data_IF_568883874375
#
_entry.id   IF_568883874375
#
_cell.length_a   1.000
_cell.length_b   1.000
_cell.length_c   1.000
_cell.angle_alpha   90.00
_cell.angle_beta   90.00
_cell.angle_gamma   90.00
#
_symmetry.space_group_name_H-M   'P 1'
#
loop_
_entity.id
_entity.type
_entity.pdbx_description
1 polymer ?
#
# COMPACT_ATOMS: atom_id res chain seq x y z
N UNK A 1 14.35 1.59 10.73
CA UNK A 1 13.28 1.98 11.04
C UNK A 1 12.36 2.44 9.97
N UNK A 2 11.29 1.80 9.54
CA UNK A 2 10.33 2.10 8.51
C UNK A 2 9.21 2.67 8.97
N UNK A 3 9.12 4.33 8.91
CA UNK A 3 8.20 5.12 9.28
C UNK A 3 7.38 4.63 8.00
N UNK A 4 5.87 4.46 8.20
CA UNK A 4 4.70 3.64 7.62
C UNK A 4 3.62 5.07 7.75
N UNK A 5 2.97 4.78 6.20
CA UNK A 5 1.87 5.82 6.73
C UNK A 5 0.73 5.25 7.87
N UNK A 6 0.96 4.17 8.61
CA UNK A 6 0.45 3.55 9.64
C UNK A 6 0.77 4.93 10.99
N UNK A 7 1.50 5.23 10.63
CA UNK A 7 2.25 6.36 11.74
C UNK A 7 1.04 7.82 11.94
N UNK A 8 0.53 7.88 11.11
CA UNK A 8 -0.42 9.27 10.74
C UNK A 8 -1.73 8.63 11.82
N UNK A 9 -2.31 7.66 12.66
CA UNK A 9 -3.27 6.92 12.90
C UNK A 9 -2.66 7.28 14.79
N UNK A 10 -3.26 7.68 15.22
CA UNK A 10 -3.36 7.91 16.40
C UNK A 10 -4.45 6.86 17.09
N UNK A 11 -4.25 6.44 18.44
CA UNK A 11 -5.20 5.51 19.18
C UNK A 11 -6.61 6.17 19.05
N UNK A 12 -6.85 7.86 19.47
CA UNK A 12 -7.94 8.66 18.96
C UNK A 12 -9.13 8.32 17.64
N UNK A 13 -8.09 8.58 17.03
CA UNK A 13 -8.36 8.71 15.31
C UNK A 13 -8.58 6.86 14.84
N UNK A 14 -7.78 5.64 15.35
CA UNK A 14 -8.68 4.36 15.08
C UNK A 14 -9.66 4.15 15.76
N UNK A 15 -9.46 4.43 17.35
CA UNK A 15 -11.30 4.81 18.08
C UNK A 15 -12.66 5.22 17.20
N UNK A 16 -12.30 6.42 16.36
CA UNK A 16 -13.23 7.21 15.80
C UNK A 16 -13.82 6.50 14.73
N UNK A 17 -12.84 5.75 13.93
CA UNK A 17 -12.77 4.95 12.94
C UNK A 17 -13.65 3.82 13.15
N UNK A 18 -13.34 2.56 13.94
CA UNK A 18 -13.80 1.63 14.82
C UNK A 18 -15.35 1.51 14.85
N UNK A 19 -15.93 3.09 15.82
CA UNK A 19 -16.91 3.19 16.17
C UNK A 19 -18.09 3.98 14.91
N UNK A 20 -17.24 4.17 14.00
CA UNK A 20 -17.80 4.53 12.33
C UNK A 20 -18.42 2.96 11.90
N UNK A 21 -18.03 2.20 12.60
CA UNK A 21 -18.48 0.48 12.15
C UNK A 21 -17.19 -0.17 10.95
N UNK A 22 -16.29 0.67 10.84
CA UNK A 22 -15.00 0.20 10.27
C UNK A 22 -14.16 -0.90 10.93
N UNK A 23 -14.45 -1.83 10.35
CA UNK A 23 -13.22 -3.12 11.00
C UNK A 23 -12.05 -2.81 10.42
N UNK A 24 -10.62 -2.59 11.59
CA UNK A 24 -9.41 -2.85 11.52
C UNK A 24 -8.65 -3.34 11.86
N UNK A 25 -8.06 -4.46 10.69
CA UNK A 25 -7.09 -5.96 11.03
C UNK A 25 -5.81 -5.15 10.36
N UNK A 26 -4.80 -6.31 11.08
CA UNK A 26 -3.40 -6.07 11.08
C UNK A 26 -2.85 -6.80 9.47
N UNK A 27 -1.43 -6.63 9.31
CA UNK A 27 -1.07 -7.33 8.43
C UNK A 27 0.50 -6.97 9.17
N UNK A 28 1.42 -8.52 9.58
CA UNK A 28 2.83 -8.60 9.75
C UNK A 28 3.72 -8.55 8.26
N UNK A 29 4.59 -7.44 9.05
CA UNK A 29 5.80 -7.31 7.46
C UNK A 29 7.32 -7.03 8.74
N UNK A 30 7.77 -7.49 8.12
CA UNK A 30 9.39 -7.56 8.26
C UNK A 30 9.87 -6.87 7.13
N UNK A 31 10.12 -5.73 7.20
CA UNK A 31 10.65 -4.97 6.18
C UNK A 31 12.05 -4.61 6.26
N UNK A 32 12.84 -5.20 5.41
CA UNK A 32 14.35 -4.40 4.97
C UNK A 32 14.64 -2.91 4.53
N UNK A 33 15.41 -2.53 4.23
CA UNK A 33 15.70 -1.15 3.87
C UNK A 33 15.53 -1.30 1.91
N UNK A 34 15.44 -2.20 1.26
CA UNK A 34 15.08 -2.52 -0.08
C UNK A 34 14.55 -1.72 -0.93
N UNK A 35 13.21 -1.25 0.03
CA UNK A 35 11.89 -0.35 -0.92
C UNK A 35 12.85 0.94 -1.12
N UNK A 36 13.81 1.36 -0.49
CA UNK A 36 14.76 2.43 -0.26
C UNK A 36 14.92 3.04 -1.46
N UNK A 37 15.75 1.28 -1.89
CA UNK A 37 16.73 1.77 -2.97
C UNK A 37 15.98 2.33 -4.58
N UNK A 38 16.79 3.10 -5.03
CA UNK A 38 16.53 3.71 -6.44
C UNK A 38 16.51 2.39 -6.93
N UNK A 39 15.78 2.68 -8.35
CA UNK A 39 15.67 1.81 -9.52
C UNK A 39 16.78 2.36 -10.69
N UNK A 40 17.73 1.13 -10.70
CA UNK A 40 18.89 2.05 -12.14
C UNK A 40 18.65 1.02 -12.85
N UNK A 41 17.37 0.73 -13.29
CA UNK A 41 17.34 0.07 -14.55
C UNK A 41 16.49 0.69 -15.42
N UNK A 42 16.85 0.69 -16.82
CA UNK A 42 16.35 1.33 -17.89
C UNK A 42 14.81 0.35 -18.31
N UNK A 43 14.96 -1.18 -18.49
CA UNK A 43 13.51 -1.67 -18.53
C UNK A 43 13.40 -2.30 -16.96
N UNK A 44 11.93 -1.62 -16.64
CA UNK A 44 11.17 -2.06 -15.05
C UNK A 44 10.86 -3.85 -14.79
N UNK A 45 10.74 -3.98 -16.15
CA UNK A 45 10.40 -5.41 -15.99
C UNK A 45 11.92 -6.10 -15.62
N UNK A 46 13.22 -5.75 -15.61
CA UNK A 46 14.12 -6.66 -15.26
C UNK A 46 14.76 -5.84 -13.61
N UNK A 47 13.71 -5.27 -13.20
CA UNK A 47 14.24 -4.68 -11.50
C UNK A 47 14.12 -5.81 -10.70
N UNK A 48 14.90 -6.57 -10.33
CA UNK A 48 14.30 -7.02 -8.70
C UNK A 48 14.30 -6.58 -7.34
N UNK A 49 13.39 -6.23 -7.04
CA UNK A 49 12.64 -6.24 -6.05
C UNK A 49 13.17 -7.08 -4.53
N UNK A 50 13.65 -6.25 -3.54
CA UNK A 50 13.93 -7.30 -2.33
C UNK A 50 12.98 -7.36 -1.92
N UNK A 51 13.07 -8.45 -1.04
CA UNK A 51 11.46 -9.34 -0.67
C UNK A 51 11.68 -8.54 0.48
N UNK A 52 9.99 -8.95 0.56
CA UNK A 52 9.71 -8.52 2.13
C UNK A 52 8.57 -9.46 2.88
N UNK A 53 9.11 -9.78 4.16
CA UNK A 53 8.31 -11.01 4.54
C UNK A 53 7.51 -10.23 5.13
N UNK A 54 5.61 -11.28 5.14
CA UNK A 54 4.66 -10.81 5.43
C UNK A 54 3.94 -12.18 5.72
N UNK A 55 2.73 -12.00 7.33
CA UNK A 55 1.88 -12.70 7.67
C UNK A 55 0.60 -11.48 7.42
N UNK A 56 -0.10 -12.52 7.00
CA UNK A 56 -1.55 -12.27 6.95
C UNK A 56 -2.99 -13.30 7.43
N UNK A 57 -2.91 -13.20 8.56
CA UNK A 57 -3.83 -13.93 9.64
C UNK A 57 -5.13 -14.50 8.85
N UNK A 58 -5.68 -16.08 9.47
CA UNK A 58 -6.78 -16.16 8.93
C UNK A 58 -7.92 -14.74 9.25
N UNK A 59 -8.06 -14.47 10.42
CA UNK A 59 -9.23 -13.45 11.08
C UNK A 59 -8.57 -12.26 9.96
N UNK A 60 -7.64 -11.79 9.24
CA UNK A 60 -7.49 -10.78 8.70
C UNK A 60 -7.91 -11.22 6.92
N UNK A 61 -7.35 -12.09 6.57
CA UNK A 61 -7.90 -12.57 5.26
C UNK A 61 -9.84 -12.64 5.49
N UNK A 62 -10.01 -13.97 6.34
CA UNK A 62 -11.74 -13.45 6.63
C UNK A 62 -12.03 -11.94 6.38
N UNK A 63 -11.85 -10.85 7.49
CA UNK A 63 -12.21 -9.85 7.51
C UNK A 63 -12.52 -9.19 6.20
N UNK A 64 -11.27 -9.24 5.32
CA UNK A 64 -11.43 -8.33 4.28
C UNK A 64 -12.13 -9.19 3.40
N UNK A 65 -12.13 -10.61 2.79
CA UNK A 65 -12.99 -11.33 1.92
C UNK A 65 -14.90 -10.80 2.82
N UNK A 66 -14.87 -10.71 3.80
CA UNK A 66 -16.15 -10.43 4.05
C UNK A 66 -16.41 -9.27 3.89
N UNK A 67 -15.37 -8.25 4.13
CA UNK A 67 -15.94 -6.95 3.75
C UNK A 67 -16.08 -6.75 2.16
N UNK A 68 -15.58 -7.23 0.79
CA UNK A 68 -15.44 -7.49 -0.01
C UNK A 68 -17.00 -7.81 -1.15
N UNK A 69 -17.28 -9.27 0.15
CA UNK A 69 -18.38 -9.85 -0.26
C UNK A 69 -19.18 -8.92 0.56
N UNK A 70 -19.84 -8.32 1.06
CA UNK A 70 -20.64 -7.41 1.72
C UNK A 70 -20.66 -5.89 0.28
N UNK A 71 -19.94 -5.95 -0.36
CA UNK A 71 -19.51 -4.56 -1.50
C UNK A 71 -19.37 -3.23 -0.63
N UNK A 72 -17.89 -3.75 0.71
CA UNK A 72 -17.39 -2.88 1.18
C UNK A 72 -16.71 -2.44 0.45
N UNK A 73 -15.74 -1.43 1.41
CA UNK A 73 -14.22 -0.95 0.70
C UNK A 73 -13.31 -1.34 1.32
N UNK A 74 -11.82 -1.97 0.70
CA UNK A 74 -10.99 -2.15 1.53
C UNK A 74 -9.82 -1.09 1.11
N UNK A 75 -9.38 -0.52 3.24
CA UNK A 75 -8.31 0.44 2.48
C UNK A 75 -7.31 -0.19 3.38
N UNK A 76 -6.21 0.03 2.30
CA UNK A 76 -4.62 -0.07 2.57
C UNK A 76 -4.04 1.01 3.23
N UNK A 77 -3.28 0.91 4.08
CA UNK A 77 -2.57 1.91 5.05
C UNK A 77 -1.50 1.10 4.94
N UNK A 78 -0.36 1.77 3.70
CA UNK A 78 1.08 1.75 3.11
C UNK A 78 1.30 0.64 1.99
N UNK A 79 1.94 1.51 1.15
CA UNK A 79 2.40 0.39 -0.05
C UNK A 79 2.57 -0.61 0.43
N UNK A 80 3.64 -1.53 1.22
CA UNK A 80 3.94 -2.75 1.91
C UNK A 80 2.86 -3.77 2.05
N UNK A 81 1.38 -3.39 2.42
CA UNK A 81 0.60 -4.04 2.74
C UNK A 81 -0.04 -4.49 1.68
N UNK A 82 -0.33 -3.00 0.56
CA UNK A 82 -0.65 -3.52 -0.88
C UNK A 82 -0.14 -4.72 -1.43
N UNK A 83 1.48 -4.22 -1.21
CA UNK A 83 2.34 -5.16 -1.97
C UNK A 83 1.54 -7.03 -1.32
N UNK A 84 1.92 -7.14 0.02
CA UNK A 84 1.43 -8.73 0.73
C UNK A 84 -0.52 -8.98 -0.01
N UNK A 85 -1.28 -7.90 0.46
CA UNK A 85 -2.22 -8.55 -0.42
C UNK A 85 -2.70 -9.01 -1.42
N UNK A 86 -1.91 -8.38 -2.42
CA UNK A 86 -1.91 -8.45 -3.72
C UNK A 86 -1.08 -9.96 -4.48
N UNK A 87 -0.18 -10.21 -2.95
CA UNK A 87 1.05 -11.15 -3.60
C UNK A 87 0.13 -12.65 -2.86
N UNK A 88 -1.00 -12.66 -1.72
CA UNK A 88 -1.82 -13.71 -1.58
C UNK A 88 -2.90 -13.34 -1.91
N UNK A 89 -3.50 -13.66 -3.42
CA UNK A 89 -4.68 -13.65 -3.91
C UNK A 89 -5.24 -14.89 -4.88
N UNK A 90 -6.69 -15.16 -4.74
CA UNK A 90 -6.91 -16.68 -5.09
C UNK A 90 -7.26 -16.24 -6.62
N UNK A 91 -7.46 -17.05 -7.38
CA UNK A 91 -7.75 -17.57 -8.94
C UNK A 91 -8.93 -16.46 -8.94
N UNK A 92 -10.05 -16.93 -7.68
CA UNK A 92 -11.34 -15.55 -7.74
C UNK A 92 -11.47 -14.44 -7.54
N UNK A 93 -9.85 -14.07 -7.14
CA UNK A 93 -9.72 -12.42 -6.56
C UNK A 93 -10.16 -12.33 -4.95
N UNK A 94 -10.08 -13.32 -4.18
CA UNK A 94 -9.74 -13.56 -2.60
C UNK A 94 -8.68 -13.17 -2.33
N UNK A 95 -8.65 -12.74 -0.82
CA UNK A 95 -7.24 -12.90 -0.14
C UNK A 95 -7.04 -13.92 0.68
N UNK A 96 -6.02 -14.69 0.29
CA UNK A 96 -5.42 -16.07 1.01
C UNK A 96 -4.95 -15.31 2.29
N UNK A 97 -5.31 -16.48 3.28
CA UNK A 97 -4.05 -16.10 4.91
C UNK A 97 -2.98 -17.17 4.33
N UNK A 98 -1.45 -16.88 5.09
CA UNK A 98 -0.72 -16.99 4.53
C UNK A 98 0.92 -16.18 5.57
N UNK A 99 1.86 -17.06 5.41
CA UNK A 99 3.10 -16.06 5.54
C UNK A 99 4.38 -16.64 5.11
N UNK A 100 5.11 -15.88 4.26
CA UNK A 100 6.05 -15.78 3.37
C UNK A 100 6.60 -14.86 2.94
N UNK A 101 7.35 -14.89 1.71
CA UNK A 101 8.39 -13.62 1.45
C UNK A 101 7.60 -13.00 -0.28
N UNK A 102 7.36 -11.62 -0.02
CA UNK A 102 7.07 -11.34 -1.48
C UNK A 102 7.97 -10.38 -1.98
N UNK A 103 8.39 -10.44 -3.54
CA UNK A 103 9.15 -9.51 -3.98
C UNK A 103 8.59 -9.00 -5.16
N UNK A 104 6.67 -9.00 -5.21
CA UNK A 104 6.26 -8.45 -6.09
C UNK A 104 6.28 -6.45 -6.72
N UNK A 105 6.80 -6.78 -7.52
CA UNK A 105 6.99 -5.52 -8.30
C UNK A 105 5.73 -4.84 -8.84
N UNK A 106 5.05 -3.97 -8.59
CA UNK A 106 3.68 -2.74 -9.10
C UNK A 106 3.91 -2.07 -9.61
N UNK A 107 3.73 -1.70 -10.92
CA UNK A 107 3.81 -0.67 -11.83
C UNK A 107 2.67 -0.42 -12.83
N UNK A 108 2.95 0.47 -13.54
CA UNK A 108 1.37 0.38 -14.57
C UNK A 108 2.19 -0.50 -15.95
N UNK A 109 0.92 -1.05 -16.36
CA UNK A 109 0.03 -1.30 -16.10
C UNK A 109 -0.41 -2.68 -14.75
N UNK A 110 -1.37 -2.33 -13.88
CA UNK A 110 -1.86 -2.82 -12.86
C UNK A 110 -3.17 -3.46 -12.59
N UNK A 111 -3.58 -4.32 -12.54
CA UNK A 111 -4.96 -4.49 -12.08
C UNK A 111 -5.06 -5.04 -10.35
N UNK A 112 -5.07 -4.30 -9.87
CA UNK A 112 -5.21 -4.16 -8.04
C UNK A 112 -6.57 -5.42 -8.03
N UNK A 113 -6.94 -6.25 -7.24
CA UNK A 113 -7.76 -7.59 -7.11
C UNK A 113 -8.36 -6.95 -5.21
N UNK A 114 -7.54 -7.17 -4.44
CA UNK A 114 -8.46 -6.52 -3.24
C UNK A 114 -8.07 -5.24 -2.84
N UNK A 115 -7.37 -3.83 -3.06
CA UNK A 115 -7.12 -2.78 -2.58
C UNK A 115 -8.04 -2.02 -3.54
N UNK A 116 -9.25 -1.39 -2.83
CA UNK A 116 -9.85 -0.61 -3.68
C UNK A 116 -9.49 1.17 -3.04
N UNK A 117 -9.16 1.17 -2.07
CA UNK A 117 -8.51 2.75 -1.58
C UNK A 117 -7.30 2.60 -0.68
N UNK A 118 -6.24 3.49 -1.04
CA UNK A 118 -4.80 3.37 -0.63
C UNK A 118 -4.28 4.91 0.21
N UNK A 119 -4.07 4.38 1.27
CA UNK A 119 -3.18 5.79 2.38
C UNK A 119 -2.14 5.52 2.21
N UNK A 120 -0.63 6.64 1.76
CA UNK A 120 0.16 6.13 1.85
C UNK A 120 1.09 7.51 1.96
N UNK A 121 1.97 7.60 1.89
CA UNK A 121 3.07 9.13 1.93
C UNK A 121 3.43 9.82 0.57
N UNK A 122 4.04 10.85 0.86
CA UNK A 122 3.99 11.24 -0.50
C UNK A 122 5.49 10.36 -0.56
N UNK A 123 6.13 9.62 -2.14
CA UNK A 123 7.32 8.85 -2.12
C UNK A 123 8.22 9.83 -3.16
N UNK A 124 9.74 9.73 -2.82
CA UNK A 124 10.21 10.20 -3.71
C UNK A 124 10.48 9.58 -5.19
N UNK A 125 11.00 10.78 -5.79
CA UNK A 125 11.08 10.47 -7.55
C UNK A 125 11.75 9.42 -7.67
N UNK A 126 11.31 8.60 -8.77
CA UNK A 126 12.16 7.62 -9.28
C UNK A 126 12.35 6.18 -8.41
N UNK A 127 11.04 6.26 -7.35
CA UNK A 127 11.18 5.18 -6.63
C UNK A 127 10.07 4.05 -6.38
N UNK A 128 10.15 2.67 -6.05
CA UNK A 128 9.16 1.63 -6.65
C UNK A 128 8.11 1.76 -5.84
N UNK A 129 7.86 2.87 -4.91
CA UNK A 129 6.50 3.23 -3.97
C UNK A 129 5.88 4.30 -5.03
N UNK A 130 6.51 4.93 -5.42
CA UNK A 130 5.80 6.18 -6.69
C UNK A 130 5.35 5.34 -7.60
N UNK A 131 6.00 3.91 -8.04
CA UNK A 131 5.62 3.54 -9.21
C UNK A 131 4.57 2.89 -8.69
N UNK A 132 4.30 2.05 -7.38
CA UNK A 132 3.18 1.57 -7.24
C UNK A 132 2.02 2.59 -6.90
N UNK A 133 2.04 3.67 -6.42
CA UNK A 133 0.92 4.67 -6.69
C UNK A 133 0.54 5.55 -8.05
N UNK A 134 1.38 5.27 -9.07
CA UNK A 134 1.19 5.67 -10.24
C UNK A 134 0.24 4.38 -10.88
N UNK A 135 0.74 3.26 -10.18
CA UNK A 135 -0.50 1.85 -11.18
C UNK A 135 -1.69 2.22 -10.49
N UNK A 136 -1.66 2.37 -8.93
CA UNK A 136 -3.36 2.59 -8.49
C UNK A 136 -4.05 3.57 -9.08
N UNK A 137 -3.46 5.06 -9.38
CA UNK A 137 -4.18 6.11 -9.38
C UNK A 137 -4.32 6.97 -10.37
N UNK A 138 -4.16 5.94 -11.39
CA UNK A 138 -3.04 6.52 -12.98
C UNK A 138 -1.91 7.67 -12.45
N UNK A 139 -0.96 7.57 -13.73
CA UNK A 139 0.19 8.57 -13.52
C UNK A 139 -0.15 10.22 -13.42
N UNK A 140 -0.84 10.62 -14.69
CA UNK A 140 -1.00 11.92 -14.67
C UNK A 140 -1.23 12.73 -13.60
N UNK A 141 -2.71 12.27 -12.54
CA UNK A 141 -2.97 11.96 -12.08
C UNK A 141 -2.63 12.49 -10.72
N UNK A 142 -1.43 11.33 -10.46
CA UNK A 142 -0.61 11.34 -9.70
C UNK A 142 0.15 12.86 -9.42
N UNK A 143 0.83 12.81 -10.88
CA UNK A 143 1.79 13.77 -11.01
C UNK A 143 1.33 15.14 -10.90
N UNK A 144 0.37 15.29 -11.12
CA UNK A 144 -0.56 16.62 -11.19
C UNK A 144 -0.84 16.72 -9.67
N UNK A 145 -1.20 15.68 -8.44
CA UNK A 145 -1.09 16.03 -7.05
C UNK A 145 0.44 16.45 -6.60
N UNK A 146 1.46 15.80 -6.68
CA UNK A 146 2.75 15.94 -6.92
C UNK A 146 2.91 17.15 -7.06
N UNK A 147 2.84 17.63 -8.24
CA UNK A 147 3.19 19.19 -8.54
C UNK A 147 2.58 19.96 -7.51
N UNK A 148 1.41 20.04 -6.94
CA UNK A 148 0.33 20.70 -6.13
C UNK A 148 1.18 20.21 -4.69
N UNK A 149 1.53 19.28 -4.61
CA UNK A 149 2.17 19.31 -2.79
C UNK A 149 3.02 20.14 -2.64
N UNK A 150 4.22 19.95 -3.56
CA UNK A 150 5.33 20.88 -3.73
C UNK A 150 5.37 22.25 -3.44
N UNK A 151 4.37 22.48 -4.69
CA UNK A 151 3.78 24.03 -4.38
C UNK A 151 3.34 24.68 -3.48
N UNK A 152 2.49 24.03 -2.80
CA UNK A 152 2.09 24.03 -1.16
C UNK A 152 3.20 23.91 -0.37
N UNK A 153 4.35 23.18 -0.23
CA UNK A 153 5.13 23.06 0.51
C UNK A 153 4.53 21.99 1.25
N UNK A 154 3.82 20.92 0.75
CA UNK A 154 3.38 19.79 1.60
C UNK A 154 5.13 19.08 2.20
N UNK A 155 5.16 18.31 3.17
CA UNK A 155 6.34 17.52 3.56
C UNK A 155 6.01 16.17 3.15
N UNK A 156 7.64 15.63 2.81
CA UNK A 156 7.35 14.93 2.23
C UNK A 156 7.95 13.35 2.62
N UNK A 157 8.06 12.11 2.09
CA UNK A 157 8.80 11.00 2.63
C UNK A 157 8.16 10.60 3.78
N UNK A 158 8.94 9.54 4.92
CA UNK A 158 8.52 8.95 5.73
C UNK A 158 8.09 9.53 6.80
N UNK A 159 7.78 11.02 7.21
CA UNK A 159 7.41 11.50 8.55
C UNK A 159 7.01 13.12 8.01
N UNK A 160 6.90 12.92 6.51
CA UNK A 160 6.14 13.88 5.60
C UNK A 160 4.48 13.59 6.02
N UNK A 161 3.72 14.19 5.40
CA UNK A 161 2.49 14.74 4.79
C UNK A 161 1.70 12.89 4.48
N UNK A 162 0.53 12.70 4.43
CA UNK A 162 -0.15 11.75 3.87
C UNK A 162 -1.39 12.04 3.09
N UNK A 163 -1.28 10.71 2.01
CA UNK A 163 -2.19 11.14 0.68
C UNK A 163 -3.13 9.70 0.68
N UNK A 164 -4.36 10.45 0.61
CA UNK A 164 -5.69 9.27 0.64
C UNK A 164 -6.13 9.24 -0.89
N UNK A 165 -5.92 8.11 -1.34
CA UNK A 165 -6.44 7.62 -3.01
C UNK A 165 -7.97 6.94 -2.88
N UNK A 166 -8.58 7.30 -3.46
CA UNK A 166 -10.18 7.44 -3.70
C UNK A 166 -10.61 6.76 -4.67
#
# INVERSE_FOLDING_TARGET
>A
AAPTAGLHFTKDLLKKIANKGTRIVPVVLHLGLGSFRPVIVEDLSRHKMDSEYFHISFETAQAINDTMKKGGKVYAVGTSVVRALETEVTSEGWVKPGKGWTDKFIFPPYEFKIVDRLITNFHMPCSTMLMLVCAFANRDIVFKAYRKAVKEKWRFFSYGDAMLIL
#
